data_IF_612694412702
#
_entry.id   IF_612694412702
#
_cell.length_a   1.000
_cell.length_b   1.000
_cell.length_c   1.000
_cell.angle_alpha   90.00
_cell.angle_beta   90.00
_cell.angle_gamma   90.00
#
_symmetry.space_group_name_H-M   'P 1'
#
loop_
_entity.id
_entity.type
_entity.pdbx_description
1 polymer ?
#
# COMPACT_ATOMS: atom_id res chain seq x y z
N UNK A 1 -9.44 23.33 -21.02
CA UNK A 1 -8.22 23.95 -20.15
C UNK A 1 -7.58 25.01 -20.80
N UNK A 2 -8.73 26.01 -20.32
CA UNK A 2 -8.34 27.41 -20.79
C UNK A 2 -8.87 28.42 -19.25
N UNK A 3 -8.18 28.35 -17.72
CA UNK A 3 -8.10 28.72 -16.65
C UNK A 3 -6.74 28.24 -16.14
N UNK A 4 -5.77 29.46 -15.94
CA UNK A 4 -4.52 28.79 -15.42
C UNK A 4 -4.64 28.16 -14.07
N UNK A 5 -5.69 27.87 -13.25
CA UNK A 5 -6.02 27.03 -12.47
C UNK A 5 -6.36 25.63 -12.58
N UNK A 6 -7.10 25.62 -14.51
CA UNK A 6 -7.08 23.85 -14.13
C UNK A 6 -5.51 23.79 -14.74
N UNK A 7 -4.45 24.00 -15.30
CA UNK A 7 -3.46 23.89 -15.84
C UNK A 7 -2.79 23.26 -14.53
N UNK A 8 -2.58 24.19 -13.22
CA UNK A 8 -2.14 24.30 -12.26
C UNK A 8 -2.28 23.03 -11.69
N UNK A 9 -3.94 22.26 -11.31
CA UNK A 9 -4.30 20.87 -10.64
C UNK A 9 -3.71 19.68 -12.17
N UNK A 10 -3.55 19.98 -13.23
CA UNK A 10 -3.07 19.24 -14.05
C UNK A 10 -1.85 18.71 -13.83
N UNK A 11 -1.31 19.92 -13.74
CA UNK A 11 0.46 19.20 -13.28
C UNK A 11 0.39 18.68 -11.76
N UNK A 12 -0.31 19.46 -10.69
CA UNK A 12 -0.38 18.72 -9.72
C UNK A 12 -0.55 17.16 -9.30
N UNK A 13 -1.55 17.15 -10.34
CA UNK A 13 -2.14 15.41 -10.44
C UNK A 13 -1.08 14.91 -11.21
N UNK A 14 -0.33 15.01 -12.22
CA UNK A 14 0.80 14.11 -12.62
C UNK A 14 2.07 14.16 -12.07
N UNK A 15 2.16 14.96 -10.99
CA UNK A 15 3.43 14.82 -10.04
C UNK A 15 2.60 13.97 -8.80
N UNK A 16 1.26 13.87 -8.10
CA UNK A 16 0.85 13.25 -7.47
C UNK A 16 0.69 11.69 -8.19
N UNK A 17 0.47 11.71 -9.47
CA UNK A 17 0.24 10.17 -10.00
C UNK A 17 1.89 9.46 -9.71
N UNK A 18 2.63 9.98 -10.84
CA UNK A 18 4.37 9.40 -10.31
C UNK A 18 4.49 8.83 -9.19
N UNK A 19 4.51 9.85 -8.14
CA UNK A 19 4.64 9.73 -6.44
C UNK A 19 4.07 8.62 -6.35
N UNK A 20 2.52 8.29 -6.47
CA UNK A 20 1.57 7.07 -6.13
C UNK A 20 2.14 5.84 -6.43
N UNK A 21 2.35 5.78 -8.13
CA UNK A 21 2.78 4.77 -8.88
C UNK A 21 4.08 3.93 -8.63
N UNK A 22 5.00 5.06 -8.04
CA UNK A 22 6.44 4.62 -7.70
C UNK A 22 6.02 3.86 -6.23
N UNK A 23 5.39 5.16 -5.35
CA UNK A 23 5.28 4.10 -3.89
C UNK A 23 4.28 2.72 -4.03
N UNK A 24 2.90 2.84 -4.83
CA UNK A 24 2.46 1.54 -4.88
C UNK A 24 3.28 0.27 -5.35
N UNK A 25 3.96 0.72 -6.12
CA UNK A 25 4.65 -0.34 -7.15
C UNK A 25 5.65 -1.13 -5.67
N UNK A 26 6.59 -0.44 -4.96
CA UNK A 26 7.61 -0.65 -3.90
C UNK A 26 6.35 -1.05 -2.70
N UNK A 27 5.63 -0.75 -2.37
CA UNK A 27 4.84 -1.20 -1.53
C UNK A 27 4.34 -2.88 -1.90
N UNK A 28 3.60 -2.91 -3.25
CA UNK A 28 3.58 -4.27 -3.59
C UNK A 28 4.46 -5.59 -3.70
N UNK A 29 5.97 -5.02 -4.37
CA UNK A 29 6.68 -5.48 -4.06
C UNK A 29 7.14 -6.40 -2.60
N UNK A 30 7.43 -5.03 -1.38
CA UNK A 30 7.90 -5.55 -0.12
C UNK A 30 6.52 -6.58 0.66
N UNK A 31 5.14 -6.21 0.03
CA UNK A 31 4.21 -7.10 0.77
C UNK A 31 4.56 -8.30 -0.10
N UNK A 32 5.01 -8.67 -1.43
CA UNK A 32 5.23 -10.20 -2.17
C UNK A 32 6.11 -10.60 -1.07
N UNK A 33 7.10 -9.87 -0.90
CA UNK A 33 8.56 -10.75 -0.17
C UNK A 33 7.55 -11.24 1.08
N UNK A 34 7.09 -10.24 1.93
CA UNK A 34 6.14 -10.68 3.10
C UNK A 34 5.10 -11.87 2.60
N UNK A 35 4.67 -12.14 1.51
CA UNK A 35 3.53 -13.17 1.33
C UNK A 35 5.02 -14.56 1.57
N UNK A 36 5.46 -14.31 1.01
CA UNK A 36 6.92 -15.51 0.58
C UNK A 36 7.09 -16.09 1.82
N UNK A 37 8.11 -15.26 2.54
CA UNK A 37 8.66 -15.54 4.11
C UNK A 37 8.08 -15.07 4.47
N UNK A 38 6.31 -15.12 5.29
CA UNK A 38 5.67 -14.69 6.55
C UNK A 38 5.72 -15.80 7.64
N UNK A 39 5.73 -14.95 8.78
CA UNK A 39 6.51 -15.18 10.06
C UNK A 39 5.90 -14.01 10.97
N UNK A 40 5.62 -13.69 12.25
CA UNK A 40 5.09 -12.79 13.00
C UNK A 40 5.67 -11.45 12.66
N UNK A 41 7.00 -11.49 13.02
CA UNK A 41 7.79 -9.93 12.70
C UNK A 41 7.20 -9.77 11.14
N UNK A 42 6.98 -10.15 10.27
CA UNK A 42 7.29 -9.65 8.69
C UNK A 42 5.83 -9.28 8.71
N UNK A 43 4.36 -10.20 9.53
CA UNK A 43 3.31 -9.57 9.50
C UNK A 43 2.85 -8.16 10.30
N UNK A 44 3.86 -7.65 11.57
CA UNK A 44 3.71 -6.73 11.81
C UNK A 44 4.66 -5.40 11.21
N UNK A 45 5.59 -5.82 10.02
CA UNK A 45 6.22 -4.86 9.13
C UNK A 45 5.23 -4.89 8.33
N UNK A 46 4.18 -6.05 7.83
CA UNK A 46 2.96 -5.63 6.32
C UNK A 46 2.29 -4.77 7.15
N UNK A 47 1.79 -4.70 8.57
CA UNK A 47 0.83 -4.43 8.93
C UNK A 47 1.46 -2.45 9.17
N UNK A 48 2.56 -2.07 9.55
CA UNK A 48 3.03 -0.94 9.72
C UNK A 48 3.07 -0.46 8.19
N UNK A 49 3.41 -0.97 7.16
CA UNK A 49 3.33 -0.79 5.50
C UNK A 49 2.65 0.33 5.20
N UNK A 50 1.51 -1.08 5.66
CA UNK A 50 -0.37 -0.84 5.08
C UNK A 50 -0.42 0.70 5.57
N UNK A 51 -0.66 0.54 6.96
CA UNK A 51 -0.92 1.85 7.87
C UNK A 51 -0.07 3.07 7.10
N UNK A 52 1.20 3.11 7.25
CA UNK A 52 1.27 4.02 6.67
C UNK A 52 0.88 4.74 5.04
N UNK A 53 0.91 3.60 4.54
CA UNK A 53 0.24 4.01 2.82
C UNK A 53 -1.27 4.30 2.64
N UNK A 54 -1.78 3.95 3.75
CA UNK A 54 -3.51 4.16 4.12
C UNK A 54 -3.09 5.74 4.17
N UNK A 55 -2.27 5.96 5.70
CA UNK A 55 -2.38 7.77 5.77
C UNK A 55 -1.93 8.71 4.85
N UNK A 56 -0.62 7.92 3.86
CA UNK A 56 -0.45 8.78 2.76
C UNK A 56 -1.13 8.86 1.62
N UNK A 57 -2.23 8.28 1.71
CA UNK A 57 -3.64 8.56 0.76
C UNK A 57 -2.92 7.89 -0.21
N UNK A 58 -1.72 7.01 -0.64
CA UNK A 58 -1.41 5.69 -1.66
C UNK A 58 -2.41 4.86 -1.91
N UNK A 59 -3.34 4.28 -0.71
CA UNK A 59 -4.08 3.37 -0.82
C UNK A 59 -5.40 3.43 0.19
N UNK A 60 -6.78 3.26 -0.42
CA UNK A 60 -7.62 3.76 0.51
C UNK A 60 -7.57 2.81 1.60
N UNK A 61 -8.22 3.62 2.78
CA UNK A 61 -8.44 2.65 3.99
C UNK A 61 -8.98 0.90 4.04
N UNK A 62 -9.97 0.83 3.30
CA UNK A 62 -10.33 -0.35 3.38
C UNK A 62 -9.81 -1.61 2.49
N UNK A 63 -8.87 -0.98 1.21
CA UNK A 63 -8.31 -1.44 0.59
C UNK A 63 -6.72 -2.25 1.45
N UNK A 64 -6.46 -1.02 2.66
CA UNK A 64 -5.21 -1.35 3.54
C UNK A 64 -5.98 -2.40 4.68
N UNK A 65 -6.90 -2.37 5.11
CA UNK A 65 -7.91 -3.24 5.89
C UNK A 65 -8.34 -4.38 5.25
N UNK A 66 -8.13 -5.01 4.37
CA UNK A 66 -8.37 -5.87 3.35
C UNK A 66 -7.27 -6.78 2.88
N UNK A 67 -6.01 -6.16 3.13
CA UNK A 67 -4.70 -6.62 2.71
C UNK A 67 -4.14 -6.92 4.12
N UNK A 68 -4.45 -6.62 5.70
CA UNK A 68 -4.35 -6.78 6.59
C UNK A 68 -4.88 -8.30 7.13
N UNK A 69 -5.98 -7.98 6.75
CA UNK A 69 -6.77 -8.96 7.00
C UNK A 69 -6.16 -10.52 6.11
N UNK A 70 -5.84 -10.34 5.01
CA UNK A 70 -5.31 -11.81 4.67
C UNK A 70 -4.11 -11.82 4.61
N UNK A 71 -3.26 -11.02 5.58
CA UNK A 71 -1.62 -11.23 5.97
C UNK A 71 -2.12 -12.15 7.04
N UNK A 72 -2.65 -11.96 7.74
CA UNK A 72 -2.96 -12.29 9.66
C UNK A 72 -3.69 -13.67 9.12
N UNK A 73 -4.67 -13.62 8.48
CA UNK A 73 -5.25 -14.93 7.96
C UNK A 73 -4.29 -16.08 7.37
N UNK A 74 -3.07 -15.47 6.69
CA UNK A 74 -1.85 -16.55 6.00
C UNK A 74 -1.16 -16.82 7.27
N UNK A 75 -1.10 -16.31 7.38
CA UNK A 75 -0.24 -16.59 8.92
C UNK A 75 -0.64 -17.61 10.16
N UNK A 76 -2.10 -17.16 10.15
CA UNK A 76 -2.65 -18.11 11.20
C UNK A 76 -3.24 -19.64 10.19
N UNK A 77 -2.98 -19.20 8.81
CA UNK A 77 -3.20 -20.76 8.18
C UNK A 77 -1.79 -21.82 8.38
N UNK A 78 -0.44 -20.63 8.62
CA UNK A 78 0.94 -21.46 8.51
C UNK A 78 1.08 -21.90 9.80
N UNK A 79 0.45 -21.14 11.17
CA UNK A 79 0.53 -21.91 12.63
C UNK A 79 0.14 -22.83 13.02
N UNK A 80 -1.15 -23.14 11.57
CA UNK A 80 -2.24 -24.20 12.03
C UNK A 80 -1.86 -25.84 11.46
N UNK A 81 -0.71 -25.93 10.20
CA UNK A 81 -0.47 -26.17 9.45
C UNK A 81 0.81 -26.91 10.11
#
# INVERSE_FOLDING_TARGET
MRHKSTIKRHIQSQKKRLLNRSLKSSLNTKLKKIFLNINEESVQIGQKLLAIASRKRIIHWKAAAKKTSKLMRKQNLQSNA
#
